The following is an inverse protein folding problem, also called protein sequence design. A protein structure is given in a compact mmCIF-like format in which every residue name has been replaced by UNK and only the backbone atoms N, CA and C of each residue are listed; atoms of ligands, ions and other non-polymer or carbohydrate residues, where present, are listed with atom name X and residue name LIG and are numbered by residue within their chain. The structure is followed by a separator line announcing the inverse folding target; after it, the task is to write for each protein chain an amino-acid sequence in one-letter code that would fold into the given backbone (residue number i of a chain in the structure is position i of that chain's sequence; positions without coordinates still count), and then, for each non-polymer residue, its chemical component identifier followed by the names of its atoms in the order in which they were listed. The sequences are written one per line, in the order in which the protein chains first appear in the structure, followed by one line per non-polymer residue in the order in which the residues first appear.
data_IF_031335170908
#
_entry.id   IF_031335170908
#
_cell.length_a   1.000
_cell.length_b   1.000
_cell.length_c   1.000
_cell.angle_alpha   90.00
_cell.angle_beta   90.00
_cell.angle_gamma   90.00
#
_symmetry.space_group_name_H-M   'P 1'
#
loop_
_entity.id
_entity.type
_entity.pdbx_description
1 polymer ?
#
# COMPACT_ATOMS: atom_id res chain seq x y z
N UNK A 1 0.59 20.69 25.83
CA UNK A 1 0.65 19.51 26.64
C UNK A 1 -0.85 19.04 26.12
N UNK A 2 -0.94 18.31 25.07
CA UNK A 2 -2.27 17.62 24.85
C UNK A 2 -2.19 16.11 25.01
N UNK A 3 -3.36 15.69 25.21
CA UNK A 3 -3.43 14.26 26.41
C UNK A 3 -3.73 13.89 25.15
N UNK A 4 -2.95 12.48 25.03
CA UNK A 4 -2.91 11.42 24.11
C UNK A 4 -4.33 10.12 24.84
N UNK A 5 -5.16 10.09 23.62
CA UNK A 5 -6.09 9.23 24.37
C UNK A 5 -5.93 8.12 24.21
N UNK A 6 -4.98 7.23 24.84
CA UNK A 6 -4.52 5.58 24.03
C UNK A 6 -6.40 5.03 24.95
N UNK A 7 -6.71 4.82 24.07
CA UNK A 7 -7.62 3.89 24.43
C UNK A 7 -7.64 2.28 25.12
N UNK A 8 -7.26 2.14 26.31
CA UNK A 8 -7.24 0.61 26.70
C UNK A 8 -8.35 -0.08 26.80
N UNK A 9 -7.91 -1.41 26.80
CA UNK A 9 -8.76 -2.47 26.24
C UNK A 9 -9.64 -2.97 27.64
N UNK A 10 -10.40 -2.30 27.68
CA UNK A 10 -11.47 -2.97 28.77
C UNK A 10 -12.79 -2.21 28.16
N UNK A 11 -13.41 -1.90 27.15
CA UNK A 11 -15.15 -1.09 26.80
C UNK A 11 -14.45 -1.24 24.96
N UNK A 12 -15.33 -2.07 24.61
CA UNK A 12 -14.85 -2.67 22.97
C UNK A 12 -17.01 -1.46 23.37
N UNK A 13 -16.91 -0.72 22.91
CA UNK A 13 -18.23 0.04 22.55
C UNK A 13 -19.05 -0.93 21.57
N UNK A 14 -20.13 -1.42 21.78
CA UNK A 14 -20.83 -2.26 21.19
C UNK A 14 -21.55 -1.22 20.33
N UNK A 15 -21.53 0.03 20.29
CA UNK A 15 -21.98 0.78 19.73
C UNK A 15 -21.58 1.47 18.35
N UNK A 16 -20.32 0.36 17.95
CA UNK A 16 -20.06 -0.14 16.48
C UNK A 16 -21.23 -1.23 15.55
N UNK A 17 -21.39 -1.64 16.69
CA UNK A 17 -22.62 -2.75 15.41
C UNK A 17 -24.01 -2.38 15.50
N UNK A 18 -24.55 -1.23 16.34
CA UNK A 18 -25.96 -0.74 15.83
C UNK A 18 -26.59 -0.99 14.77
N UNK A 19 -26.00 -1.13 13.52
CA UNK A 19 -26.75 -1.70 12.15
C UNK A 19 -26.17 -3.29 11.74
N UNK A 20 -26.70 -4.06 12.86
CA UNK A 20 -26.57 -5.66 12.23
C UNK A 20 -27.62 -5.89 11.03
N UNK A 21 -27.91 -5.06 10.53
CA UNK A 21 -29.05 -4.89 8.91
C UNK A 21 -28.47 -4.75 7.64
N UNK A 22 -27.43 -3.60 7.61
CA UNK A 22 -27.15 -3.39 5.75
C UNK A 22 -25.92 -4.73 5.52
N UNK A 23 -26.30 -4.93 4.49
CA UNK A 23 -25.70 -6.20 3.77
C UNK A 23 -24.81 -5.17 2.94
N UNK A 24 -23.33 -5.25 3.10
CA UNK A 24 -21.94 -4.80 2.05
C UNK A 24 -22.42 -5.05 0.46
N UNK A 25 -22.35 -3.50 0.03
CA UNK A 25 -22.47 -3.36 -1.64
C UNK A 25 -21.41 -4.20 -2.05
N UNK A 26 -20.08 -4.20 -1.48
CA UNK A 26 -19.31 -4.93 -2.13
C UNK A 26 -18.21 -5.48 -0.37
N UNK A 27 -17.43 -6.26 -1.05
CA UNK A 27 -16.40 -6.42 0.16
C UNK A 27 -14.72 -6.80 -0.79
N UNK A 28 -14.09 -6.48 0.00
CA UNK A 28 -12.51 -7.25 -0.90
C UNK A 28 -11.23 -6.84 0.69
N UNK A 29 -10.78 -7.34 -0.09
CA UNK A 29 -9.90 -7.90 1.10
C UNK A 29 -8.04 -6.71 0.60
N UNK A 30 -7.30 -6.42 1.96
CA UNK A 30 -6.26 -5.82 1.77
C UNK A 30 -5.29 -6.69 2.52
N UNK A 31 -4.33 -6.81 2.04
CA UNK A 31 -2.79 -7.18 2.59
C UNK A 31 -1.24 -6.58 2.16
N UNK A 32 -0.28 -6.83 2.84
CA UNK A 32 0.79 -5.96 2.45
C UNK A 32 2.04 -6.62 3.00
N UNK A 33 3.52 -6.65 2.15
CA UNK A 33 4.40 -6.93 3.06
C UNK A 33 4.68 -8.12 3.42
N UNK A 34 3.62 -9.28 2.92
CA UNK A 34 4.16 -10.79 2.92
C UNK A 34 5.76 -11.06 2.86
N UNK A 35 6.42 -10.65 2.39
CA UNK A 35 8.00 -11.25 1.78
C UNK A 35 8.57 -12.65 1.68
N UNK A 36 6.93 -13.12 1.69
CA UNK A 36 7.50 -14.92 1.50
C UNK A 36 9.31 -15.29 0.89
N UNK A 37 10.10 -16.10 1.54
CA UNK A 37 10.75 -16.81 1.36
C UNK A 37 11.01 -18.20 2.05
N UNK A 38 12.04 -18.89 1.09
CA UNK A 38 11.99 -20.18 1.74
C UNK A 38 13.58 -20.05 2.58
N UNK A 39 13.60 -18.97 3.91
CA UNK A 39 14.60 -18.65 4.12
C UNK A 39 14.16 -18.62 6.05
N UNK A 40 15.44 -18.81 6.82
CA UNK A 40 15.23 -18.72 8.41
C UNK A 40 14.68 -17.38 8.99
N UNK A 41 14.46 -17.64 9.89
CA UNK A 41 13.59 -16.06 10.77
C UNK A 41 15.30 -14.95 10.70
N UNK A 42 14.77 -13.70 10.46
CA UNK A 42 16.29 -12.60 10.44
C UNK A 42 15.60 -11.14 11.14
N UNK A 43 16.42 -10.66 12.10
CA UNK A 43 15.76 -9.42 12.25
C UNK A 43 15.99 -8.35 11.13
N UNK A 44 15.72 -7.58 11.35
CA UNK A 44 15.13 -6.09 10.18
C UNK A 44 16.83 -5.86 10.74
N UNK A 45 17.09 -4.55 10.20
CA UNK A 45 18.46 -3.67 10.04
C UNK A 45 18.54 -3.31 11.45
N UNK A 46 17.69 -2.77 11.98
CA UNK A 46 17.66 -1.79 13.15
C UNK A 46 17.50 -2.91 14.41
N UNK A 47 17.68 -4.22 14.31
CA UNK A 47 17.41 -5.71 15.06
C UNK A 47 16.30 -5.26 16.03
N UNK A 48 15.30 -4.79 15.78
CA UNK A 48 13.96 -4.00 16.71
C UNK A 48 12.79 -5.08 16.23
N UNK A 49 12.58 -5.47 15.21
CA UNK A 49 11.47 -6.82 14.72
C UNK A 49 12.13 -7.82 14.01
N UNK A 50 11.55 -8.89 14.21
CA UNK A 50 12.03 -10.65 13.87
C UNK A 50 11.51 -10.67 12.32
N UNK A 51 11.58 -10.88 10.92
CA UNK A 51 11.19 -11.09 10.08
C UNK A 51 10.78 -12.81 9.51
N UNK A 52 9.79 -12.80 9.96
CA UNK A 52 9.31 -14.89 9.64
C UNK A 52 8.84 -15.06 8.12
N UNK A 53 9.83 -14.95 7.44
CA UNK A 53 9.70 -15.58 6.15
C UNK A 53 8.77 -16.95 5.58
N UNK A 54 8.65 -17.67 6.02
CA UNK A 54 7.99 -19.52 6.02
C UNK A 54 6.93 -18.79 6.76
N UNK A 55 7.03 -18.53 8.09
CA UNK A 55 5.58 -18.07 8.17
C UNK A 55 4.88 -17.36 7.85
N UNK A 56 5.06 -16.58 6.74
CA UNK A 56 4.37 -15.63 6.38
C UNK A 56 3.54 -15.92 5.11
N UNK A 57 3.71 -17.39 4.34
CA UNK A 57 2.89 -18.58 3.88
C UNK A 57 1.77 -19.09 4.82
N UNK A 58 1.71 -19.04 6.10
CA UNK A 58 0.51 -19.59 6.70
C UNK A 58 -0.27 -18.66 7.04
N UNK A 59 0.27 -17.49 8.07
CA UNK A 59 0.05 -16.18 7.69
C UNK A 59 -1.52 -15.99 6.30
N UNK A 60 -0.51 -15.83 5.44
CA UNK A 60 -1.49 -15.64 3.97
C UNK A 60 -2.93 -16.89 3.67
N UNK A 61 -2.21 -18.07 4.62
CA UNK A 61 -3.71 -19.03 4.17
C UNK A 61 -4.35 -18.62 4.98
N UNK A 62 -4.16 -18.45 5.97
CA UNK A 62 -4.90 -18.41 7.28
C UNK A 62 -6.06 -16.67 6.57
N UNK A 63 -5.61 -15.73 6.33
CA UNK A 63 -6.28 -14.81 5.89
C UNK A 63 -7.15 -15.11 4.32
N UNK A 64 -6.77 -16.11 3.65
CA UNK A 64 -6.98 -16.25 2.97
C UNK A 64 -8.52 -17.74 2.97
N UNK A 65 -8.10 -18.08 3.92
CA UNK A 65 -9.67 -18.95 4.67
C UNK A 65 -10.46 -18.02 5.46
N UNK A 66 -9.75 -16.93 6.26
CA UNK A 66 -10.98 -16.17 6.69
C UNK A 66 -11.67 -15.19 5.45
N UNK A 67 -11.01 -15.02 4.80
CA UNK A 67 -11.65 -14.24 3.48
C UNK A 67 -12.96 -15.45 2.81
N UNK A 68 -12.73 -16.76 2.77
CA UNK A 68 -13.57 -17.70 2.18
C UNK A 68 -14.61 -18.63 3.20
N UNK A 69 -14.58 -17.93 4.48
CA UNK A 69 -15.34 -18.31 4.97
C UNK A 69 -16.49 -17.37 6.04
N UNK A 70 -15.88 -16.00 5.45
CA UNK A 70 -16.36 -14.72 5.97
C UNK A 70 -17.83 -14.77 5.50
N UNK A 71 -18.78 -13.92 6.53
CA UNK A 71 -20.14 -14.00 6.30
C UNK A 71 -20.19 -13.60 4.75
N UNK A 72 -19.57 -12.49 4.67
CA UNK A 72 -19.23 -12.31 3.20
C UNK A 72 -18.89 -11.93 2.17
N UNK A 73 -18.77 -13.12 1.28
CA UNK A 73 -17.91 -13.13 -0.06
C UNK A 73 -17.36 -11.61 -0.45
N UNK A 74 -15.54 -11.86 -0.80
CA UNK A 74 -14.56 -10.77 -0.76
C UNK A 74 -15.11 -11.13 -2.46
N UNK A 75 -14.92 -9.70 -3.46
CA UNK A 75 -14.79 -9.74 -4.44
C UNK A 75 -13.63 -9.64 -5.58
N UNK A 76 -12.42 -9.05 -4.31
CA UNK A 76 -11.12 -9.37 -4.91
C UNK A 76 -10.05 -9.12 -3.96
N UNK A 77 -9.18 -8.85 -4.10
CA UNK A 77 -8.19 -8.67 -3.21
C UNK A 77 -7.00 -7.61 -3.58
N UNK A 78 -6.45 -6.48 -2.62
CA UNK A 78 -5.50 -5.89 -3.22
C UNK A 78 -4.10 -6.34 -2.44
N UNK A 79 -3.27 -6.39 -2.90
CA UNK A 79 -2.06 -7.02 -2.52
C UNK A 79 -1.10 -5.62 -2.67
N UNK A 80 -0.60 -4.75 -1.11
CA UNK A 80 0.03 -3.40 -1.63
C UNK A 80 1.69 -3.63 -1.48
N UNK A 81 2.27 -4.84 -2.32
CA UNK A 81 3.56 -4.96 -2.27
C UNK A 81 4.09 -5.60 -1.42
N UNK A 82 5.43 -6.05 -2.31
CA UNK A 82 6.43 -6.88 -1.03
C UNK A 82 6.42 -8.19 -1.01
N UNK A 83 5.88 -8.92 -2.12
CA UNK A 83 5.24 -10.52 -2.18
C UNK A 83 6.21 -11.55 -1.52
N UNK A 84 7.82 -11.25 -2.61
CA UNK A 84 8.79 -12.22 -1.43
C UNK A 84 9.88 -10.80 -1.56
N UNK A 85 10.66 -11.99 -0.52
CA UNK A 85 11.61 -11.14 0.02
C UNK A 85 12.77 -10.90 -0.96
N UNK A 86 13.92 -9.86 -1.31
CA UNK A 86 14.87 -9.68 -1.74
C UNK A 86 16.18 -10.65 -1.25
N UNK A 87 16.25 -11.33 -0.51
CA UNK A 87 16.65 -12.22 -0.81
C UNK A 87 16.12 -13.43 -1.66
N UNK A 88 15.46 -13.51 -2.12
CA UNK A 88 15.01 -14.61 -3.09
C UNK A 88 16.00 -14.27 -4.13
N UNK A 89 15.88 -13.22 -4.55
CA UNK A 89 16.90 -13.00 -5.61
C UNK A 89 18.35 -13.23 -5.71
N UNK A 90 19.14 -13.14 -4.48
CA UNK A 90 20.50 -13.73 -3.87
C UNK A 90 20.35 -15.17 -3.80
N UNK A 91 19.42 -15.65 -3.82
CA UNK A 91 19.46 -17.03 -3.19
C UNK A 91 18.68 -18.21 -4.60
N UNK A 92 18.64 -16.76 -5.70
CA UNK A 92 18.06 -17.41 -7.35
C UNK A 92 16.75 -18.19 -6.97
N UNK A 93 16.05 -18.02 -6.22
CA UNK A 93 14.43 -18.86 -5.98
C UNK A 93 13.29 -17.63 -6.12
N UNK A 94 13.58 -16.78 -6.93
CA UNK A 94 12.59 -15.70 -7.17
C UNK A 94 11.71 -16.29 -8.06
N UNK A 95 11.37 -16.80 -8.70
CA UNK A 95 10.46 -17.73 -9.54
C UNK A 95 9.80 -18.81 -8.72
N UNK A 96 10.87 -19.34 -7.85
CA UNK A 96 9.90 -20.65 -7.11
C UNK A 96 9.38 -20.32 -5.79
N UNK A 97 9.63 -18.98 -5.01
CA UNK A 97 9.15 -18.77 -4.48
C UNK A 97 7.87 -17.46 -3.96
N UNK A 98 7.98 -16.71 -5.35
CA UNK A 98 6.74 -16.31 -5.98
C UNK A 98 5.45 -17.00 -6.65
N UNK A 99 5.68 -18.28 -7.26
CA UNK A 99 4.59 -19.38 -7.64
C UNK A 99 4.41 -20.18 -6.23
N UNK A 100 4.97 -20.38 -5.57
CA UNK A 100 4.45 -20.99 -3.86
C UNK A 100 3.50 -19.89 -3.54
N UNK A 101 3.86 -18.43 -3.22
CA UNK A 101 3.05 -17.54 -2.48
C UNK A 101 1.74 -17.36 -3.38
N UNK A 102 1.87 -17.80 -4.71
CA UNK A 102 0.70 -17.56 -5.66
C UNK A 102 -0.13 -18.34 -5.85
N UNK A 103 0.16 -19.40 -4.73
CA UNK A 103 -0.84 -20.88 -5.11
C UNK A 103 -1.25 -20.64 -3.80
N UNK A 104 -1.27 -19.90 -2.51
CA UNK A 104 -2.20 -19.90 -1.51
C UNK A 104 -3.38 -18.36 -1.95
N UNK A 105 -3.27 -17.58 -2.82
CA UNK A 105 -4.05 -16.93 -3.08
C UNK A 105 -5.47 -17.44 -4.14
N UNK A 106 -4.59 -18.74 -5.05
CA UNK A 106 -5.81 -19.23 -6.16
C UNK A 106 -7.03 -19.18 -6.43
N UNK A 107 -7.38 -19.37 -4.91
CA UNK A 107 -9.03 -19.30 -4.32
C UNK A 107 -10.15 -18.41 -4.48
N UNK A 108 -9.48 -16.95 -4.64
CA UNK A 108 -9.82 -15.94 -4.68
C UNK A 108 -9.03 -15.15 -5.68
N UNK A 109 -9.93 -14.42 -6.88
CA UNK A 109 -9.59 -13.67 -8.33
C UNK A 109 -10.49 -12.65 -7.98
N UNK A 110 -10.31 -11.61 -8.53
CA UNK A 110 -8.91 -10.79 -9.30
C UNK A 110 -8.28 -10.55 -7.85
N UNK A 111 -6.84 -10.49 -7.89
CA UNK A 111 -6.15 -9.90 -7.38
C UNK A 111 -5.26 -8.48 -8.22
N UNK A 112 -5.44 -7.74 -7.50
CA UNK A 112 -4.63 -6.49 -7.94
C UNK A 112 -3.30 -6.17 -6.84
N UNK A 113 -2.36 -7.10 -7.73
CA UNK A 113 -0.82 -6.63 -7.35
C UNK A 113 -0.14 -5.08 -6.93
N UNK A 114 0.47 -4.37 -6.12
CA UNK A 114 0.94 -3.21 -6.24
C UNK A 114 2.43 -3.64 -6.21
N UNK A 115 3.41 -3.12 -6.83
CA UNK A 115 4.75 -3.47 -6.97
C UNK A 115 5.37 -2.43 -5.80
N UNK A 116 5.78 -3.48 -4.95
CA UNK A 116 6.96 -2.78 -3.97
C UNK A 116 8.53 -2.81 -4.49
N UNK A 117 9.42 -2.45 -3.77
CA UNK A 117 10.86 -2.22 -3.72
C UNK A 117 11.19 -3.72 -3.98
N UNK A 118 10.89 -4.76 -3.20
CA UNK A 118 11.20 -6.10 -3.10
C UNK A 118 10.92 -7.09 -4.59
N UNK A 119 9.73 -6.71 -5.29
CA UNK A 119 9.49 -6.76 -6.50
C UNK A 119 10.89 -6.21 -7.46
N UNK A 120 11.08 -5.13 -7.30
CA UNK A 120 12.04 -4.45 -8.24
C UNK A 120 13.61 -5.01 -7.80
N UNK A 121 13.92 -5.75 -6.22
CA UNK A 121 14.97 -6.44 -5.97
C UNK A 121 15.03 -7.90 -7.03
N UNK A 122 13.94 -8.64 -7.77
CA UNK A 122 14.12 -9.79 -8.24
C UNK A 122 13.51 -9.96 -9.39
N UNK A 123 13.14 -8.23 -10.36
CA UNK A 123 12.71 -8.97 -11.23
C UNK A 123 12.74 -7.35 -12.12
N UNK A 124 13.16 -7.49 -13.50
CA UNK A 124 13.09 -6.00 -14.34
C UNK A 124 11.54 -5.80 -14.19
N UNK A 125 11.56 -4.16 -14.99
CA UNK A 125 9.87 -3.73 -15.09
C UNK A 125 8.99 -4.77 -16.41
N UNK A 126 10.12 -4.92 -16.93
CA UNK A 126 9.53 -5.98 -18.25
C UNK A 126 9.37 -7.34 -17.59
N UNK A 127 9.61 -7.90 -17.19
CA UNK A 127 9.36 -9.46 -16.39
C UNK A 127 8.38 -9.29 -15.72
N UNK A 128 7.95 -8.33 -15.02
CA UNK A 128 6.66 -7.85 -14.07
C UNK A 128 5.81 -7.35 -14.49
N UNK A 129 5.70 -6.50 -15.98
CA UNK A 129 4.52 -6.50 -16.92
C UNK A 129 4.42 -7.57 -18.13
N UNK A 130 5.49 -8.53 -17.72
CA UNK A 130 5.02 -9.74 -18.70
C UNK A 130 4.29 -11.09 -17.65
N UNK A 131 4.59 -10.77 -16.27
CA UNK A 131 4.15 -11.92 -15.44
C UNK A 131 2.71 -11.45 -14.18
N UNK A 132 2.62 -12.59 -13.92
CA UNK A 132 1.54 -13.11 -12.61
C UNK A 132 1.24 -11.47 -12.35
N UNK A 133 2.23 -10.15 -11.56
CA UNK A 133 2.25 -9.45 -10.83
C UNK A 133 1.78 -8.19 -11.59
N UNK A 134 1.38 -8.42 -13.39
CA UNK A 134 0.99 -7.53 -13.58
C UNK A 134 -0.58 -7.23 -13.58
N UNK A 135 -1.40 -6.33 -12.70
CA UNK A 135 -2.59 -6.04 -12.62
C UNK A 135 -3.26 -5.07 -13.68
N UNK A 136 -2.27 -4.33 -14.23
CA UNK A 136 -2.46 -3.07 -15.11
C UNK A 136 -1.56 -3.08 -16.09
N UNK A 137 -2.64 -3.48 -17.29
CA UNK A 137 -1.31 -3.06 -18.62
C UNK A 137 -1.14 -1.80 -19.14
N UNK A 138 0.46 -1.66 -18.53
CA UNK A 138 0.56 -0.19 -18.86
C UNK A 138 1.54 -0.91 -20.36
N UNK A 139 2.12 -1.93 -21.02
CA UNK A 139 3.11 -1.84 -21.35
C UNK A 139 3.00 -1.00 -22.90
N UNK A 140 2.52 -0.41 -23.32
CA UNK A 140 2.82 0.76 -24.66
C UNK A 140 2.66 1.91 -24.48
N UNK A 141 2.22 2.09 -22.95
CA UNK A 141 2.26 3.49 -22.52
C UNK A 141 3.32 4.22 -21.31
N UNK A 142 3.71 3.53 -20.62
CA UNK A 142 4.57 3.38 -19.31
C UNK A 142 5.25 2.49 -19.17
N UNK A 143 6.43 2.25 -18.71
CA UNK A 143 7.33 1.34 -17.92
C UNK A 143 6.98 1.27 -16.64
N UNK A 144 5.82 2.39 -16.11
CA UNK A 144 5.24 2.33 -14.58
C UNK A 144 3.78 1.39 -14.59
N UNK A 145 3.75 0.62 -13.22
CA UNK A 145 2.49 -0.01 -13.33
C UNK A 145 1.29 0.54 -12.66
N UNK A 146 0.39 1.26 -13.17
CA UNK A 146 -0.42 2.24 -12.38
C UNK A 146 -2.12 1.91 -13.55
N UNK A 147 -3.01 2.29 -12.58
CA UNK A 147 -4.19 2.33 -13.15
C UNK A 147 -5.34 2.30 -12.72
N UNK A 148 -6.64 2.02 -12.90
CA UNK A 148 -7.43 2.05 -11.96
C UNK A 148 -8.88 1.22 -12.50
N UNK A 149 -9.44 1.00 -11.09
CA UNK A 149 -10.64 0.44 -11.99
C UNK A 149 -12.10 0.69 -10.77
N UNK A 150 -13.08 0.14 -11.26
CA UNK A 150 -14.07 0.32 -10.66
C UNK A 150 -15.13 -0.63 -9.44
N UNK A 151 -14.68 0.01 -8.03
CA UNK A 151 -15.31 -0.85 -6.93
C UNK A 151 -16.74 -1.11 -6.61
N UNK A 152 -17.28 -0.31 -7.29
CA UNK A 152 -19.17 -0.55 -7.08
C UNK A 152 -19.38 0.99 -8.06
N UNK A 153 -20.30 1.11 -8.42
CA UNK A 153 -20.78 2.85 -8.96
C UNK A 153 -21.10 3.80 -7.49
N UNK A 154 -20.11 4.71 -8.33
CA UNK A 154 -19.55 5.96 -7.04
C UNK A 154 -18.53 5.87 -6.45
N UNK A 155 -17.81 4.13 -6.83
CA UNK A 155 -16.14 4.46 -5.93
C UNK A 155 -15.11 3.60 -6.87
N UNK A 156 -14.04 4.21 -6.94
CA UNK A 156 -13.07 3.97 -7.62
C UNK A 156 -11.77 3.57 -7.23
N UNK A 157 -10.76 2.54 -7.38
CA UNK A 157 -9.75 2.52 -6.91
C UNK A 157 -8.66 3.50 -7.82
N UNK A 158 -7.25 3.77 -7.45
CA UNK A 158 -6.68 4.52 -8.15
C UNK A 158 -5.31 3.87 -7.81
N UNK A 159 -4.64 3.04 -8.54
CA UNK A 159 -3.51 2.35 -7.93
C UNK A 159 -2.07 3.38 -8.47
N UNK A 160 -1.02 4.00 -8.13
CA UNK A 160 0.01 4.64 -7.93
C UNK A 160 1.29 3.70 -7.97
N UNK A 161 1.97 3.68 -9.08
CA UNK A 161 3.72 3.20 -8.79
C UNK A 161 4.37 3.97 -8.37
N UNK A 162 4.75 3.62 -6.77
CA UNK A 162 5.77 4.90 -5.95
C UNK A 162 6.97 4.49 -6.22
N UNK A 163 7.38 3.61 -7.47
CA UNK A 163 8.73 3.38 -7.93
C UNK A 163 9.08 4.20 -9.55
N UNK A 164 7.96 4.38 -10.02
CA UNK A 164 7.88 4.55 -11.50
C UNK A 164 9.12 5.83 -11.66
N UNK A 165 9.61 6.63 -10.59
CA UNK A 165 10.75 7.46 -10.44
C UNK A 165 11.39 6.49 -9.60
N UNK A 166 12.62 5.69 -9.78
CA UNK A 166 13.42 4.91 -8.66
C UNK A 166 14.64 4.72 -9.60
N UNK A 167 15.51 4.33 -8.60
CA UNK A 167 16.96 3.41 -8.98
C UNK A 167 16.46 1.94 -9.34
N UNK A 168 15.46 1.54 -8.77
CA UNK A 168 15.10 -0.28 -8.95
C UNK A 168 14.70 -0.72 -10.42
N UNK A 169 14.76 -1.65 -10.60
CA UNK A 169 13.90 -2.40 -11.69
C UNK A 169 14.60 -2.09 -12.93
N UNK A 170 15.35 -1.00 -13.24
CA UNK A 170 15.51 0.31 -14.78
C UNK A 170 16.76 -0.14 -14.83
N UNK A 171 17.07 -0.49 -16.07
CA UNK A 171 18.38 -0.30 -16.65
C UNK A 171 19.07 1.36 -16.23
N UNK A 172 20.64 1.31 -16.10
CA UNK A 172 21.51 2.50 -15.53
C UNK A 172 21.20 3.57 -16.73
N UNK A 173 21.47 3.00 -18.36
CA UNK A 173 21.27 3.91 -19.37
C UNK A 173 19.91 4.89 -19.57
N UNK A 174 18.94 3.73 -18.70
CA UNK A 174 17.95 4.80 -18.91
C UNK A 174 17.43 6.31 -18.12
N UNK A 175 17.12 6.96 -18.87
CA UNK A 175 16.77 8.24 -18.63
C UNK A 175 15.78 8.49 -16.95
N UNK A 176 15.14 8.09 -16.60
CA UNK A 176 14.42 7.70 -15.27
C UNK A 176 15.36 7.56 -14.07
N UNK A 177 16.08 6.48 -14.38
CA UNK A 177 16.99 6.03 -13.52
C UNK A 177 18.54 7.40 -13.48
N UNK A 178 18.79 7.97 -14.58
CA UNK A 178 19.78 8.77 -14.31
C UNK A 178 18.85 10.04 -13.43
N UNK A 179 17.38 10.54 -13.70
CA UNK A 179 16.95 11.33 -13.13
C UNK A 179 17.04 10.97 -11.58
N UNK A 180 16.61 9.54 -11.18
CA UNK A 180 16.51 9.16 -9.77
C UNK A 180 17.56 9.48 -9.59
N UNK A 181 18.62 8.62 -9.66
CA UNK A 181 19.93 9.06 -9.22
C UNK A 181 20.38 10.03 -8.57
N UNK A 182 20.38 11.17 -9.85
CA UNK A 182 20.36 12.33 -9.54
C UNK A 182 19.91 13.26 -8.38
N UNK A 183 18.34 13.10 -8.67
CA UNK A 183 17.64 13.27 -6.95
C UNK A 183 17.86 13.13 -5.53
N UNK A 184 18.05 11.33 -5.62
CA UNK A 184 18.73 10.86 -4.30
C UNK A 184 20.32 10.87 -3.99
N UNK A 185 21.14 11.81 -5.20
CA UNK A 185 22.44 12.57 -5.09
C UNK A 185 22.95 13.88 -4.74
N UNK A 186 21.34 14.46 -5.18
CA UNK A 186 21.43 15.57 -4.04
C UNK A 186 21.20 16.02 -2.81
N UNK A 187 20.62 15.08 -2.19
CA UNK A 187 20.35 14.81 -0.45
C UNK A 187 21.31 13.82 0.23
N UNK A 188 21.45 12.65 -0.82
CA UNK A 188 21.77 11.40 0.05
C UNK A 188 23.04 11.58 -0.83
N UNK A 189 24.90 11.47 0.30
CA UNK A 189 26.03 11.80 -0.28
C UNK A 189 27.12 11.00 0.44
N UNK A 190 26.12 9.71 0.96
CA UNK A 190 26.49 8.60 1.62
C UNK A 190 27.28 7.44 0.44
N UNK A 191 28.07 6.52 0.73
CA UNK A 191 29.06 5.80 -0.34
C UNK A 191 27.73 4.61 -1.02
N UNK A 192 27.20 3.74 -0.22
CA UNK A 192 25.67 3.41 0.35
C UNK A 192 24.43 4.66 -0.29
N UNK A 193 24.00 4.20 -1.23
CA UNK A 193 22.55 5.02 -1.30
C UNK A 193 21.35 4.86 -0.47
N UNK A 194 21.67 3.86 0.54
CA UNK A 194 20.44 3.29 1.08
C UNK A 194 20.80 3.58 2.54
N UNK A 195 22.11 4.16 3.20
CA UNK A 195 22.59 4.65 4.12
C UNK A 195 21.67 6.34 4.50
N UNK A 196 20.69 6.47 5.83
CA UNK A 196 20.22 7.58 5.48
C UNK A 196 21.14 8.08 6.80
N UNK A 197 22.49 7.98 7.34
CA UNK A 197 22.84 8.37 8.26
C UNK A 197 23.32 9.96 7.59
N UNK A 198 23.29 11.06 8.71
CA UNK A 198 23.26 12.46 8.39
C UNK A 198 22.15 12.85 7.67
N UNK A 199 20.86 12.53 7.17
CA UNK A 199 20.24 13.10 6.35
C UNK A 199 19.53 13.74 7.92
N UNK A 200 18.72 14.69 7.58
CA UNK A 200 17.75 15.37 8.46
C UNK A 200 15.99 15.61 8.54
N UNK A 201 15.33 15.07 9.54
CA UNK A 201 14.19 14.81 9.29
C UNK A 201 13.34 13.90 8.51
N UNK A 202 12.62 14.46 6.96
CA UNK A 202 12.01 13.76 5.82
C UNK A 202 13.04 13.86 4.58
N UNK A 203 14.19 14.41 4.73
CA UNK A 203 15.61 14.10 3.64
C UNK A 203 15.76 12.53 4.20
N UNK A 204 15.52 12.11 5.28
CA UNK A 204 15.94 10.71 5.37
C UNK A 204 15.37 9.53 4.39
N UNK A 205 14.07 9.94 3.62
CA UNK A 205 13.38 8.96 2.63
C UNK A 205 14.46 9.29 0.94
N UNK A 206 15.46 9.80 0.91
CA UNK A 206 15.76 10.04 0.05
C UNK A 206 17.17 8.63 0.12
N UNK A 207 16.49 7.37 0.07
CA UNK A 207 17.34 6.17 -0.26
C UNK A 207 16.79 5.54 -1.18
N UNK A 208 17.45 4.65 -1.66
CA UNK A 208 17.11 3.36 -2.67
C UNK A 208 16.08 2.89 -2.42
N UNK A 209 16.01 1.98 -1.22
CA UNK A 209 14.79 1.64 -0.38
C UNK A 209 13.22 2.31 -1.18
N UNK A 210 13.45 3.69 -1.39
CA UNK A 210 12.04 4.15 -2.07
C UNK A 210 12.17 4.98 -3.06
N UNK A 211 10.79 5.70 -3.78
CA UNK A 211 10.96 5.61 -5.13
C UNK A 211 10.26 6.98 -4.94
N UNK A 212 9.72 7.61 -6.31
CA UNK A 212 8.63 8.77 -6.21
C UNK A 212 7.59 8.21 -7.65
N UNK A 213 6.81 9.29 -7.71
CA UNK A 213 6.40 9.59 -9.23
C UNK A 213 6.94 10.05 -10.36
N UNK A 214 6.88 9.69 -11.50
CA UNK A 214 7.87 10.62 -12.97
C UNK A 214 6.05 12.06 -12.80
N UNK A 215 6.88 12.72 -13.60
CA UNK A 215 5.92 14.07 -13.87
C UNK A 215 4.22 13.61 -14.88
N UNK A 216 5.01 12.37 -15.60
CA UNK A 216 3.93 12.11 -16.41
C UNK A 216 3.01 11.13 -15.38
N UNK A 217 3.31 10.22 -14.85
CA UNK A 217 2.30 9.95 -13.92
C UNK A 217 1.68 10.62 -13.16
N UNK A 218 2.08 12.44 -12.22
CA UNK A 218 1.14 13.32 -11.71
C UNK A 218 0.28 14.03 -12.35
N UNK A 219 0.63 13.95 -13.37
CA UNK A 219 -0.32 14.49 -14.65
C UNK A 219 -1.57 13.35 -14.76
N UNK A 220 -1.05 12.17 -14.89
CA UNK A 220 -2.23 11.05 -14.91
C UNK A 220 -2.97 10.94 -14.01
N UNK A 221 -2.70 11.05 -13.02
CA UNK A 221 -2.99 10.87 -11.72
C UNK A 221 -4.16 12.01 -11.34
N UNK A 222 -3.60 13.43 -11.29
CA UNK A 222 -4.67 14.72 -11.33
C UNK A 222 -5.84 14.21 -12.32
N UNK A 223 -5.44 13.60 -13.68
CA UNK A 223 -6.44 13.92 -15.13
C UNK A 223 -7.53 12.36 -14.60
N UNK A 224 -7.21 11.71 -13.73
CA UNK A 224 -7.98 10.53 -13.18
C UNK A 224 -9.17 11.00 -12.15
N UNK A 225 -8.40 11.72 -11.28
CA UNK A 225 -9.16 12.47 -10.02
C UNK A 225 -10.01 13.86 -10.79
N UNK A 226 -9.98 14.47 -11.63
CA UNK A 226 -10.44 15.10 -12.62
C UNK A 226 -11.86 14.24 -12.93
N UNK A 227 -11.73 13.14 -13.89
CA UNK A 227 -12.36 12.41 -14.27
C UNK A 227 -13.30 11.94 -12.97
N UNK A 228 -13.10 11.08 -11.83
CA UNK A 228 -13.45 10.84 -11.01
C UNK A 228 -14.47 11.72 -10.38
N UNK A 229 -14.26 13.70 -9.94
CA UNK A 229 -14.75 14.49 -9.83
C UNK A 229 -15.89 14.40 -10.73
N UNK A 230 -15.79 14.73 -11.82
CA UNK A 230 -16.94 14.97 -12.82
C UNK A 230 -17.70 13.76 -12.69
N UNK A 231 -17.45 12.52 -12.38
CA UNK A 231 -18.37 11.76 -12.84
C UNK A 231 -18.99 11.38 -11.14
N UNK A 232 -18.83 12.19 -10.43
CA UNK A 232 -19.84 12.10 -8.85
C UNK A 232 -18.57 10.62 -8.11
N UNK A 233 -17.65 10.05 -8.45
CA UNK A 233 -17.14 9.12 -8.20
C UNK A 233 -16.55 9.43 -6.40
N UNK A 234 -16.35 8.51 -5.34
CA UNK A 234 -15.54 8.62 -4.57
C UNK A 234 -13.64 7.94 -5.28
N UNK A 235 -12.89 8.33 -4.12
CA UNK A 235 -11.58 7.39 -4.66
C UNK A 235 -10.65 7.24 -4.12
N UNK A 236 -10.59 5.81 -3.36
CA UNK A 236 -9.14 5.51 -2.60
C UNK A 236 -7.93 5.60 -3.93
N UNK A 237 -6.74 6.01 -3.37
CA UNK A 237 -5.57 5.64 -3.74
C UNK A 237 -4.97 4.68 -3.26
N UNK A 238 -4.21 3.70 -3.64
CA UNK A 238 -3.26 2.63 -3.34
C UNK A 238 -2.15 2.79 -4.13
N UNK A 239 -0.59 2.69 -3.15
CA UNK A 239 0.48 2.70 -3.66
C UNK A 239 1.42 1.69 -2.67
N UNK A 240 2.61 1.72 -2.77
CA UNK A 240 3.53 0.69 -1.72
C UNK A 240 3.58 1.57 -0.80
N UNK A 241 4.50 2.71 -1.03
CA UNK A 241 4.78 4.31 0.02
C UNK A 241 4.28 4.84 0.52
N UNK A 242 4.33 5.10 1.66
CA UNK A 242 3.10 6.21 2.65
C UNK A 242 3.85 7.56 1.94
N UNK A 243 2.65 8.18 1.38
CA UNK A 243 2.42 9.70 1.10
C UNK A 243 2.82 10.73 1.98
N UNK A 244 2.49 10.56 3.45
CA UNK A 244 2.07 11.54 4.72
C UNK A 244 3.08 11.13 5.50
N UNK A 245 3.76 12.33 5.81
CA UNK A 245 4.60 12.30 7.13
C UNK A 245 4.27 11.32 8.32
N UNK A 246 2.90 11.74 8.68
CA UNK A 246 2.56 11.55 10.17
C UNK A 246 1.20 10.22 9.97
N UNK A 247 1.35 9.44 8.55
CA UNK A 247 1.38 7.67 8.00
C UNK A 247 2.51 7.22 7.96
N UNK A 248 3.53 7.12 8.17
CA UNK A 248 5.08 6.20 8.18
C UNK A 248 6.11 6.67 8.66
N UNK A 249 6.79 6.08 8.77
CA UNK A 249 8.30 6.75 9.24
C UNK A 249 8.98 7.49 8.36
N UNK A 250 9.37 8.59 9.21
CA UNK A 250 10.27 9.50 8.20
C UNK A 250 11.42 8.94 6.86
N UNK A 251 11.74 7.68 7.43
CA UNK A 251 12.51 6.81 5.79
C UNK A 251 11.76 6.20 4.85
N UNK A 252 10.65 5.84 5.28
CA UNK A 252 9.54 4.96 4.26
C UNK A 252 8.64 5.96 3.84
N UNK A 253 9.05 7.41 3.20
CA UNK A 253 8.30 8.47 1.88
C UNK A 253 8.55 8.14 0.92
N UNK A 254 7.72 8.78 0.30
CA UNK A 254 7.45 9.04 -1.65
C UNK A 254 8.35 10.34 -1.43
N UNK A 255 10.10 10.06 -2.71
CA UNK A 255 10.58 11.09 -2.29
C UNK A 255 9.94 12.40 -2.40
N UNK A 256 8.93 12.34 -4.04
CA UNK A 256 7.91 13.44 -4.21
C UNK A 256 7.04 14.00 -3.47
N UNK A 257 6.63 13.01 -1.83
CA UNK A 257 4.97 13.04 -1.62
C UNK A 257 4.61 14.35 -1.49
N UNK A 258 5.34 15.44 -1.60
CA UNK A 258 4.10 16.75 -1.55
C UNK A 258 3.77 17.11 -2.75
N UNK A 259 4.42 16.73 -3.45
CA UNK A 259 3.44 17.04 -4.79
C UNK A 259 2.37 16.11 -5.28
N UNK A 260 2.76 14.94 -4.52
CA UNK A 260 1.33 14.04 -4.55
C UNK A 260 0.34 14.90 -3.24
N UNK A 261 0.67 14.90 -2.23
CA UNK A 261 -0.55 15.28 -1.21
C UNK A 261 -0.58 17.02 -2.08
N UNK A 262 -0.16 17.71 -2.72
CA UNK A 262 -0.61 19.06 -3.50
C UNK A 262 -1.91 18.95 -4.35
N UNK A 263 -1.40 17.31 -4.59
CA UNK A 263 -2.79 17.00 -6.12
C UNK A 263 -3.87 16.70 -5.03
N UNK A 264 -3.45 15.51 -4.26
CA UNK A 264 -4.49 15.58 -3.93
C UNK A 264 -5.56 16.62 -3.21
N UNK A 265 -5.02 17.44 -2.25
CA UNK A 265 -5.75 18.31 -1.79
C UNK A 265 -6.55 19.47 -2.45
N UNK A 266 -6.03 19.05 -3.62
CA UNK A 266 -7.07 20.15 -4.42
C UNK A 266 -8.73 19.30 -4.95
N UNK A 267 -8.53 18.03 -4.61
CA UNK A 267 -10.00 17.18 -4.81
C UNK A 267 -10.73 17.23 -3.49
N UNK A 268 -11.32 18.18 -2.71
CA UNK A 268 -11.52 18.22 -1.74
C UNK A 268 -13.15 17.31 -1.92
N UNK A 269 -13.20 16.49 -0.78
CA UNK A 269 -14.26 15.45 -1.10
C UNK A 269 -14.64 14.34 -2.51
N UNK A 270 -13.90 14.71 -3.12
CA UNK A 270 -13.10 13.13 -3.88
C UNK A 270 -12.27 12.22 -3.48
N UNK A 271 -10.80 12.51 -3.30
CA UNK A 271 -10.44 11.72 -2.61
C UNK A 271 -10.80 11.32 -0.74
N UNK A 272 -11.11 10.07 -0.82
CA UNK A 272 -11.49 9.47 0.79
C UNK A 272 -10.26 8.63 1.14
N UNK A 273 -9.31 7.63 0.84
CA UNK A 273 -8.46 7.69 1.44
C UNK A 273 -6.96 7.56 0.52
N UNK A 274 -6.17 7.12 1.45
CA UNK A 274 -4.51 6.62 0.43
C UNK A 274 -3.81 5.46 1.23
N UNK A 275 -4.37 4.08 1.10
CA UNK A 275 -3.71 2.95 1.65
C UNK A 275 -2.36 2.29 1.10
N UNK A 276 -1.05 2.09 1.81
CA UNK A 276 -0.28 1.63 1.46
C UNK A 276 0.85 0.70 2.30
N UNK A 277 1.93 0.33 2.25
CA UNK A 277 2.68 -1.16 2.90
C UNK A 277 3.72 -0.35 3.33
N UNK A 278 5.07 -1.17 3.09
CA UNK A 278 6.62 -0.32 2.99
C UNK A 278 6.93 -0.24 4.40
N UNK A 279 6.52 0.76 5.24
CA UNK A 279 6.51 1.05 6.72
C UNK A 279 5.84 -0.29 7.61
N UNK A 280 6.41 -1.34 7.90
CA UNK A 280 5.89 -2.67 8.30
C UNK A 280 5.20 -1.95 9.54
N UNK A 281 5.55 -0.95 10.41
CA UNK A 281 4.97 -1.15 11.88
C UNK A 281 3.30 -0.56 11.97
N UNK A 282 3.02 -0.06 10.02
CA UNK A 282 2.20 0.68 10.28
C UNK A 282 1.58 1.94 10.86
N UNK A 283 0.38 2.55 10.24
CA UNK A 283 0.14 3.96 10.68
C UNK A 283 -0.89 4.18 10.25
N UNK A 284 -2.10 5.11 10.94
CA UNK A 284 -2.95 5.73 10.42
C UNK A 284 -2.86 7.38 10.87
N UNK A 285 -3.57 8.34 10.16
CA UNK A 285 -3.71 9.68 10.02
C UNK A 285 -4.81 9.94 9.39
N UNK A 286 -5.64 10.62 10.04
CA UNK A 286 -6.93 11.78 9.21
C UNK A 286 -6.27 12.70 9.18
N UNK A 287 -5.77 13.73 7.99
CA UNK A 287 -5.09 14.55 7.44
C UNK A 287 -6.52 16.40 7.15
N UNK A 288 -5.59 17.19 7.76
CA UNK A 288 -6.71 18.47 7.21
C UNK A 288 -7.64 18.16 6.11
N UNK A 289 -7.34 17.90 4.97
CA UNK A 289 -8.28 17.82 3.80
C UNK A 289 -9.21 16.74 4.29
N UNK A 290 -9.56 15.80 5.04
CA UNK A 290 -10.53 15.07 5.03
C UNK A 290 -9.90 13.59 4.09
N UNK A 291 -8.72 13.32 4.46
CA UNK A 291 -8.32 12.21 3.80
C UNK A 291 -7.70 11.71 4.96
N UNK A 292 -7.96 10.13 4.77
CA UNK A 292 -7.47 9.31 5.50
C UNK A 292 -6.29 8.28 5.19
N UNK A 293 -5.45 8.47 5.75
CA UNK A 293 -3.80 7.96 5.46
C UNK A 293 -3.88 6.50 6.04
N UNK A 294 -3.26 5.73 5.33
CA UNK A 294 -3.48 4.40 6.02
C UNK A 294 -2.34 3.60 5.71
N UNK A 295 -1.30 3.25 6.54
CA UNK A 295 -0.29 2.28 6.49
C UNK A 295 -0.50 1.19 7.55
N UNK A 296 -0.52 0.25 6.58
CA UNK A 296 -1.12 -1.15 6.81
C UNK A 296 0.16 -2.26 7.90
N UNK A 297 0.25 -2.69 8.54
CA UNK A 297 1.05 -3.47 9.29
C UNK A 297 1.70 -4.57 8.35
N UNK A 298 2.61 -5.08 8.40
CA UNK A 298 3.30 -6.08 7.47
C UNK A 298 3.18 -7.76 7.78
N UNK A 299 2.64 -8.59 7.11
CA UNK A 299 3.09 -10.05 7.26
C UNK A 299 4.36 -10.33 7.96
N UNK A 300 4.70 -10.18 7.48
CA UNK A 300 6.25 -10.58 7.57
C UNK A 300 6.82 -10.59 9.13
N UNK A 301 6.54 -9.75 9.69
CA UNK A 301 6.57 -9.41 11.00
C UNK A 301 6.16 -9.78 12.09
N UNK A 302 4.73 -10.36 11.86
CA UNK A 302 3.73 -10.80 12.80
C UNK A 302 4.20 -12.35 13.26
N UNK A 303 4.19 -12.08 14.38
CA UNK A 303 4.04 -13.65 15.42
C UNK A 303 3.53 -14.66 15.07
N UNK A 304 3.25 -15.48 15.01
CA UNK A 304 2.83 -17.26 14.50
C UNK A 304 1.30 -17.31 14.87
N UNK A 305 1.11 -16.68 16.31
CA UNK A 305 -0.37 -16.57 16.67
C UNK A 305 -1.03 -15.37 16.68
N UNK A 306 -0.55 -14.36 15.40
CA UNK A 306 -1.33 -12.81 14.99
C UNK A 306 -1.41 -13.20 14.00
N UNK A 307 -2.03 -12.03 12.95
CA UNK A 307 -2.08 -11.90 11.72
C UNK A 307 -1.50 -10.51 10.98
N UNK A 308 -1.53 -9.77 9.88
CA UNK A 308 -2.01 -8.34 9.74
C UNK A 308 -2.62 -8.16 8.21
N UNK A 309 -4.06 -8.42 8.43
CA UNK A 309 -4.92 -8.15 7.22
C UNK A 309 -6.35 -7.39 7.25
N UNK A 310 -7.12 -6.61 5.98
CA UNK A 310 -8.08 -6.28 6.58
C UNK A 310 -8.92 -6.84 5.17
N UNK A 311 -10.60 -6.32 5.61
CA UNK A 311 -11.36 -6.71 5.06
C UNK A 311 -11.99 -5.74 4.90
N UNK A 312 -12.45 -4.79 3.73
CA UNK A 312 -13.17 -3.63 3.25
C UNK A 312 -14.59 -4.08 3.33
N UNK A 313 -15.46 -3.15 3.75
CA UNK A 313 -16.55 -3.20 3.63
C UNK A 313 -17.08 -2.33 3.47
N UNK A 314 -17.57 -2.07 1.85
CA UNK A 314 -18.25 -0.60 1.49
C UNK A 314 -20.09 -0.96 1.54
N UNK A 315 -20.57 0.14 2.51
CA UNK A 315 -21.93 0.48 2.02
C UNK A 315 -22.48 2.00 1.48
N UNK A 316 -23.42 2.29 1.91
CA UNK A 316 -23.91 2.91 0.85
C UNK A 316 -23.56 4.76 1.49
N UNK A 317 -23.31 4.90 2.46
CA UNK A 317 -22.81 5.71 2.91
C UNK A 317 -21.20 5.75 3.53
N UNK A 318 -20.95 4.99 4.01
CA UNK A 318 -19.77 4.61 4.68
C UNK A 318 -18.76 3.42 4.35
N UNK A 319 -17.68 3.35 4.67
CA UNK A 319 -16.99 1.37 4.44
C UNK A 319 -16.56 1.30 5.50
N UNK A 320 -16.02 0.50 6.21
CA UNK A 320 -15.22 -0.37 7.51
C UNK A 320 -14.35 -0.81 7.03
N UNK A 321 -12.73 -0.90 7.31
CA UNK A 321 -12.01 -1.31 6.98
C UNK A 321 -11.56 -1.96 8.05
N UNK A 322 -11.93 -3.28 7.94
CA UNK A 322 -12.43 -4.58 9.45
C UNK A 322 -10.54 -5.27 9.43
N UNK A 323 -9.93 -4.35 10.33
CA UNK A 323 -8.42 -5.15 10.41
C UNK A 323 -8.27 -6.43 11.43
N UNK A 324 -7.97 -7.21 11.03
CA UNK A 324 -7.16 -8.90 11.35
C UNK A 324 -5.34 -8.38 12.26
N UNK A 325 -5.76 -9.25 13.33
CA UNK A 325 -4.55 -9.23 14.25
C UNK A 325 -3.87 -7.79 14.64
N UNK A 326 -2.84 -7.62 13.72
CA UNK A 326 -2.20 -5.97 14.45
C UNK A 326 -2.93 -4.79 13.64
N UNK A 327 -3.69 -4.99 12.62
CA UNK A 327 -4.26 -4.24 11.85
C UNK A 327 -5.61 -3.74 12.94
N UNK A 328 -5.62 -2.26 12.77
CA UNK A 328 -7.05 -1.42 13.42
C UNK A 328 -8.04 -1.89 12.76
N UNK A 329 -9.20 -0.95 13.10
CA UNK A 329 -10.13 -1.26 11.89
C UNK A 329 -11.03 0.65 12.28
N UNK A 330 -11.27 0.94 11.20
CA UNK A 330 -11.51 2.25 10.58
C UNK A 330 -12.42 2.34 9.74
N UNK A 331 -13.72 3.38 10.23
CA UNK A 331 -14.84 3.96 9.70
C UNK A 331 -14.00 4.88 8.64
N UNK A 332 -14.79 5.14 7.35
CA UNK A 332 -14.45 6.09 6.39
C UNK A 332 -15.84 6.57 5.80
N UNK A 333 -16.73 7.84 6.15
CA UNK A 333 -17.58 8.24 5.59
C UNK A 333 -17.60 8.57 4.06
N UNK A 334 -18.66 7.90 3.15
CA UNK A 334 -18.18 8.50 2.22
C UNK A 334 -19.34 9.87 1.48
N UNK A 335 -19.84 10.22 2.83
CA UNK A 335 -21.03 11.71 2.86
C UNK A 335 -20.04 13.04 3.18
N UNK A 336 -19.07 12.83 3.69
CA UNK A 336 -18.81 14.25 4.11
C UNK A 336 -18.10 15.15 3.21
N UNK A 337 -19.27 16.27 2.95
CA UNK A 337 -19.90 16.96 4.22
C UNK A 337 -21.00 17.87 3.06
N UNK A 338 -22.29 17.97 3.58
CA UNK A 338 -23.33 17.85 3.37
C UNK A 338 -23.85 18.69 4.47
N UNK A 339 -23.59 19.90 5.00
CA UNK A 339 -24.04 20.84 6.13
C UNK A 339 -24.15 22.02 5.83
N UNK A 340 -25.23 22.42 4.96
CA UNK A 340 -25.76 23.77 4.41
C UNK A 340 -24.64 24.75 4.19
N UNK A 341 -24.99 25.19 2.84
CA UNK A 341 -25.13 26.83 2.37
C UNK A 341 -26.78 26.84 1.90
N UNK A 342 -27.39 26.81 3.24
CA UNK A 342 -28.86 28.07 2.83
C UNK A 342 -28.75 29.21 2.23
#
# INVERSE_FOLDING_TARGET
MATIAIMEKSSLNLNLYQNDHLKPIVSFGLITDIHYANNDDRWNYSRTFLRRYRNSLNLVDQACSYWLNGIYSIAFIIQLGDLIDGSCQTNKTSISDLETILKQFRNISPIYHIWGNHELYSFTRKELLNGPLCSFDTKNISSGHYGTFEVCPNLRIIAIDTYELSVLGIDKNNEIYIQSMNLLRKYNHNESINDPTGLDGYQQRFIQLNGGLTQKQLIWLKEQLIKAKYLHEKVIIVGHIPIHPKAGDELALVWNYEDVLDILWTFDNTVLAYIAGHSHEGAYFYDEKNIHHLTLQAIVECEPDTNAFATVHVYKEYLIIEGVGRIGTYRIDLTNFNEKRE
#
